data_IF_709086209269
#
_entry.id   IF_709086209269
#
_cell.length_a   1.000
_cell.length_b   1.000
_cell.length_c   1.000
_cell.angle_alpha   90.00
_cell.angle_beta   90.00
_cell.angle_gamma   90.00
#
_symmetry.space_group_name_H-M   'P 1'
#
loop_
_entity.id
_entity.type
_entity.pdbx_description
1 polymer ?
#
# COMPACT_ATOMS: atom_id res chain seq x y z
N UNK A 1 14.10 16.81 4.22
CA UNK A 1 12.75 15.66 3.64
C UNK A 1 13.40 14.58 2.44
N UNK A 2 14.18 13.45 2.99
CA UNK A 2 14.75 12.60 2.18
C UNK A 2 14.25 11.68 1.73
N UNK A 3 14.10 12.18 0.18
CA UNK A 3 13.56 11.09 -0.22
C UNK A 3 13.94 9.66 -0.44
N UNK A 4 13.39 8.83 -0.10
CA UNK A 4 13.68 7.48 -0.09
C UNK A 4 14.18 6.79 -1.87
N UNK A 5 15.40 6.68 -2.46
CA UNK A 5 15.77 5.75 -3.50
C UNK A 5 15.19 4.70 -3.68
N UNK A 6 14.24 3.75 -3.83
CA UNK A 6 13.47 2.58 -4.15
C UNK A 6 14.74 1.59 -5.01
N UNK A 7 15.04 1.03 -4.15
CA UNK A 7 16.03 -0.41 -4.90
C UNK A 7 15.02 -1.89 -5.48
N UNK A 8 14.56 -2.03 -6.39
CA UNK A 8 13.86 -3.04 -7.07
C UNK A 8 14.03 -4.60 -6.71
N UNK A 9 15.44 -4.72 -5.90
CA UNK A 9 15.87 -5.96 -5.80
C UNK A 9 15.54 -6.81 -5.08
N UNK A 10 15.06 -6.20 -3.43
CA UNK A 10 15.01 -7.10 -2.32
C UNK A 10 13.31 -7.56 -2.22
N UNK A 11 13.46 -8.57 -2.01
CA UNK A 11 11.36 -9.20 -1.48
C UNK A 11 11.26 -8.44 -0.49
N UNK A 12 11.02 -6.94 -0.82
CA UNK A 12 10.52 -6.18 0.25
C UNK A 12 9.01 -5.46 -0.24
N UNK A 13 7.86 -5.30 0.12
CA UNK A 13 6.74 -4.60 0.00
C UNK A 13 6.97 -3.28 0.03
N UNK A 14 6.35 -2.88 -1.29
CA UNK A 14 6.70 -1.45 -1.35
C UNK A 14 6.72 -0.43 0.00
N UNK A 15 7.30 0.49 0.17
CA UNK A 15 7.54 0.77 1.20
C UNK A 15 6.25 1.53 2.23
N UNK A 16 4.81 1.93 1.10
CA UNK A 16 4.14 2.12 1.26
C UNK A 16 2.99 1.05 1.51
N UNK A 17 2.97 0.00 1.11
CA UNK A 17 2.49 -1.09 1.56
C UNK A 17 2.96 -1.58 3.17
N UNK A 18 4.13 -1.24 3.37
CA UNK A 18 5.02 -1.37 4.82
C UNK A 18 3.98 -0.38 5.80
N UNK A 19 3.86 0.69 5.61
CA UNK A 19 3.89 2.00 6.27
C UNK A 19 1.96 1.64 6.40
N UNK A 20 0.91 1.25 5.53
CA UNK A 20 -0.20 0.73 5.41
C UNK A 20 -0.46 -0.29 6.57
N UNK A 21 0.69 -1.08 6.59
CA UNK A 21 0.46 -2.70 7.35
C UNK A 21 0.96 -1.96 8.52
N UNK A 22 1.45 -1.04 8.73
CA UNK A 22 2.05 -0.46 10.00
C UNK A 22 1.18 0.39 10.99
N UNK A 23 0.13 0.91 9.69
CA UNK A 23 -0.84 2.25 9.99
C UNK A 23 -2.05 1.19 10.49
N UNK A 24 -2.33 -0.10 9.83
CA UNK A 24 -3.58 -1.05 10.56
C UNK A 24 -2.98 -1.74 11.99
N UNK A 25 -1.91 -1.63 12.19
CA UNK A 25 -1.24 -2.24 13.51
C UNK A 25 -1.65 -1.18 14.48
N UNK A 26 -1.79 0.05 14.23
CA UNK A 26 -2.11 0.98 15.11
C UNK A 26 -3.53 1.38 15.45
N UNK A 27 -3.91 1.39 13.98
CA UNK A 27 -5.45 1.14 13.86
C UNK A 27 -5.83 0.16 13.80
N UNK A 28 -6.29 -0.57 14.53
CA UNK A 28 -7.54 -2.05 14.27
C UNK A 28 -8.69 -1.60 13.70
N UNK A 29 -9.10 -0.59 13.98
CA UNK A 29 -10.63 -0.03 13.52
C UNK A 29 -10.38 -0.18 11.65
N UNK A 30 -9.46 -0.31 11.06
CA UNK A 30 -9.29 -0.30 9.62
C UNK A 30 -9.74 -1.86 9.11
N UNK A 31 -9.46 -2.70 10.35
CA UNK A 31 -9.47 -4.13 9.46
C UNK A 31 -11.24 -4.29 9.52
N UNK A 32 -12.61 -3.43 10.25
CA UNK A 32 -13.58 -3.52 10.70
C UNK A 32 -14.45 -2.51 9.50
N UNK A 33 -13.42 -2.17 8.70
CA UNK A 33 -13.96 -1.26 7.80
C UNK A 33 -14.34 -2.15 6.19
N UNK A 34 -15.59 -1.82 5.62
CA UNK A 34 -16.09 -2.60 4.30
C UNK A 34 -15.14 -2.10 3.51
N UNK A 35 -14.60 -2.71 2.14
CA UNK A 35 -14.04 -3.27 1.25
C UNK A 35 -12.89 -4.11 1.49
N UNK A 36 -12.53 -4.33 -0.29
CA UNK A 36 -10.96 -5.02 -0.22
C UNK A 36 -9.98 -4.19 0.60
N UNK A 37 -8.83 -4.88 1.01
CA UNK A 37 -7.39 -4.73 1.35
C UNK A 37 -6.94 -3.71 0.44
N UNK A 38 -7.44 -3.78 -1.07
CA UNK A 38 -6.46 -3.06 -1.89
C UNK A 38 -7.38 -1.41 -2.07
N UNK A 39 -8.47 -1.68 -2.09
CA UNK A 39 -9.31 -0.47 -1.87
C UNK A 39 -8.84 0.22 -0.24
N UNK A 40 -8.91 -0.30 0.21
CA UNK A 40 -8.58 0.57 1.90
C UNK A 40 -7.04 0.60 1.91
N UNK A 41 -6.19 0.47 0.97
CA UNK A 41 -4.40 0.68 0.94
C UNK A 41 -4.52 2.00 -0.42
N UNK A 42 -5.57 2.15 -1.20
CA UNK A 42 -6.00 3.01 -2.45
C UNK A 42 -6.36 4.29 -1.35
N UNK A 43 -7.34 4.01 -0.41
CA UNK A 43 -7.82 5.11 0.30
C UNK A 43 -6.79 5.71 1.46
N UNK A 44 -5.86 4.65 2.04
CA UNK A 44 -4.62 4.92 2.83
C UNK A 44 -3.67 6.33 1.52
N UNK A 45 -3.27 5.87 0.40
CA UNK A 45 -2.45 6.56 -0.13
C UNK A 45 -2.98 7.92 -0.54
N UNK A 46 -4.30 8.43 -0.79
CA UNK A 46 -4.95 9.39 -1.31
C UNK A 46 -5.24 10.07 -0.15
N UNK A 47 -6.27 9.31 0.54
CA UNK A 47 -6.91 9.93 1.61
C UNK A 47 -6.04 10.79 2.83
N UNK A 48 -5.22 10.20 3.27
CA UNK A 48 -4.19 9.57 4.59
C UNK A 48 -2.77 10.72 4.26
N UNK A 49 -2.28 9.93 2.60
CA UNK A 49 -0.55 10.54 2.38
C UNK A 49 -0.89 11.53 1.73
N UNK A 50 -1.83 11.94 0.52
CA UNK A 50 -2.36 13.30 -0.09
C UNK A 50 -1.51 12.77 -1.49
N UNK A 51 -1.28 11.43 -1.53
CA UNK A 51 -0.80 10.84 -3.20
C UNK A 51 -1.73 11.18 -4.15
N UNK A 52 -0.96 11.27 -5.20
CA UNK A 52 -2.02 11.74 -6.32
C UNK A 52 -2.35 10.27 -6.90
N UNK A 53 -4.34 10.03 -7.25
CA UNK A 53 -5.12 9.25 -7.54
C UNK A 53 -4.21 8.30 -8.83
N UNK A 54 -3.32 9.09 -9.79
CA UNK A 54 -3.20 8.25 -10.64
C UNK A 54 -1.82 7.19 -10.25
N UNK A 55 -1.07 7.88 -9.03
CA UNK A 55 0.08 7.32 -8.95
C UNK A 55 -0.55 6.65 -7.36
N UNK A 56 -1.38 6.29 -6.84
CA UNK A 56 -1.87 5.39 -5.56
C UNK A 56 -2.77 4.52 -6.26
N UNK A 57 -3.25 4.37 -7.72
CA UNK A 57 -3.59 3.28 -8.75
C UNK A 57 -2.58 2.51 -9.27
N UNK A 58 -1.48 3.08 -9.53
CA UNK A 58 -0.30 2.20 -9.83
C UNK A 58 0.53 1.83 -8.88
N UNK A 59 0.74 2.51 -7.59
CA UNK A 59 0.86 1.89 -6.39
C UNK A 59 0.04 0.54 -5.97
N UNK A 60 -0.99 0.64 -6.04
CA UNK A 60 -2.37 -0.52 -5.19
C UNK A 60 -2.29 -1.53 -6.15
N UNK A 61 -2.06 -1.60 -7.42
CA UNK A 61 -2.08 -2.47 -9.08
C UNK A 61 -0.68 -3.25 -8.81
N UNK A 62 0.33 -2.44 -8.50
CA UNK A 62 2.04 -3.43 -8.33
C UNK A 62 1.73 -4.15 -7.04
N UNK A 63 0.96 -3.33 -5.97
CA UNK A 63 0.48 -4.41 -4.55
C UNK A 63 0.03 -5.95 -5.10
N UNK A 64 -1.26 -5.68 -5.45
CA UNK A 64 -1.92 -6.62 -6.06
C UNK A 64 -1.40 -7.71 -7.00
N UNK A 65 -0.41 -7.15 -7.95
CA UNK A 65 0.05 -8.20 -8.61
C UNK A 65 1.67 -9.28 -7.91
N UNK A 66 2.15 -8.09 -6.93
CA UNK A 66 2.80 -9.25 -5.92
C UNK A 66 2.17 -9.71 -5.34
N UNK A 67 1.00 -9.79 -4.29
CA UNK A 67 0.36 -11.08 -4.14
C UNK A 67 -0.10 -11.55 -4.77
N UNK A 68 -0.42 -11.60 -6.29
CA UNK A 68 -1.09 -12.69 -7.26
C UNK A 68 0.31 -13.63 -7.89
N UNK A 69 1.83 -13.20 -7.99
CA UNK A 69 3.09 -14.12 -8.22
C UNK A 69 3.08 -14.83 -7.37
N UNK A 70 3.25 -14.71 -6.10
CA UNK A 70 3.03 -15.08 -4.87
C UNK A 70 2.37 -16.67 -4.30
N UNK A 71 1.37 -17.11 -5.26
CA UNK A 71 0.13 -17.79 -5.20
C UNK A 71 0.41 -18.47 -6.21
N UNK A 72 0.90 -18.52 -7.56
CA UNK A 72 1.31 -19.42 -8.69
C UNK A 72 2.77 -20.16 -7.83
#
# INVERSE_FOLDING_TARGET
MDFIRYDKKTNVYSPLVQQYLNYCKSHPEENDKPGDIYDRFYSFLTDLLGMDEREALEETAYWMNQVCDLMD
#
